data_IF_211736471795
#
_entry.id   IF_211736471795
#
_cell.length_a   1.000
_cell.length_b   1.000
_cell.length_c   1.000
_cell.angle_alpha   90.00
_cell.angle_beta   90.00
_cell.angle_gamma   90.00
#
_symmetry.space_group_name_H-M   'P 1'
#
loop_
_entity.id
_entity.type
_entity.pdbx_description
1 polymer ?
#
# COMPACT_ATOMS: atom_id res chain seq x y z
N UNK A 1 -3.09 11.59 28.18
CA UNK A 1 -2.07 11.91 28.60
C UNK A 1 -1.74 11.34 26.94
N UNK A 2 0.21 11.86 27.43
CA UNK A 2 0.93 11.43 26.24
C UNK A 2 0.89 9.87 25.49
N UNK A 3 0.83 9.11 26.62
CA UNK A 3 0.98 7.83 25.60
C UNK A 3 -0.63 7.24 24.81
N UNK A 4 -1.55 7.60 24.97
CA UNK A 4 -2.70 7.28 24.15
C UNK A 4 -1.48 7.49 22.42
N UNK A 5 -1.45 8.61 22.03
CA UNK A 5 -0.97 9.24 21.05
C UNK A 5 -0.08 8.02 20.22
N UNK A 6 1.09 7.27 21.10
CA UNK A 6 1.76 6.41 20.47
C UNK A 6 0.82 5.22 20.35
N UNK A 7 -0.19 4.89 20.65
CA UNK A 7 -0.97 3.45 20.67
C UNK A 7 -1.52 3.82 19.40
N UNK A 8 -1.74 5.29 19.21
CA UNK A 8 -2.87 5.50 18.12
C UNK A 8 -1.96 5.12 16.84
N UNK A 9 -1.13 5.76 16.96
CA UNK A 9 -0.21 5.62 15.73
C UNK A 9 0.54 4.31 15.26
N UNK A 10 0.64 3.29 16.35
CA UNK A 10 1.25 1.85 16.39
C UNK A 10 -0.11 1.09 15.41
N UNK A 11 -1.11 1.28 15.87
CA UNK A 11 -2.53 0.71 15.34
C UNK A 11 -2.50 1.04 13.84
N UNK A 12 -2.45 2.43 13.18
CA UNK A 12 -2.25 2.23 11.96
C UNK A 12 -1.50 1.53 11.21
N UNK A 13 -2.38 0.36 9.78
CA UNK A 13 -0.98 -0.29 9.21
C UNK A 13 -0.64 0.62 8.05
N UNK A 14 0.85 0.53 7.82
CA UNK A 14 1.41 1.18 6.64
C UNK A 14 2.76 0.46 6.83
N UNK A 15 3.53 1.78 6.22
CA UNK A 15 4.80 1.74 6.24
C UNK A 15 5.74 2.31 4.93
N UNK A 16 6.92 1.58 4.67
CA UNK A 16 7.37 1.69 3.63
C UNK A 16 7.26 0.44 2.37
N UNK A 17 6.74 1.34 1.36
CA UNK A 17 6.19 0.30 0.07
C UNK A 17 7.33 0.13 -0.98
N UNK A 18 7.26 -1.21 -0.87
CA UNK A 18 8.68 -1.59 -2.15
C UNK A 18 7.29 -2.43 -2.92
N UNK A 19 7.37 -2.14 -4.31
CA UNK A 19 6.38 -3.32 -5.02
C UNK A 19 6.68 -3.08 -6.72
N UNK A 20 6.92 -4.41 -7.24
CA UNK A 20 7.32 -4.59 -8.48
C UNK A 20 6.11 -4.54 -9.72
N UNK A 21 6.12 -5.11 -10.59
CA UNK A 21 4.66 -5.78 -11.49
C UNK A 21 5.31 -6.64 -12.04
N UNK A 22 4.82 -7.77 -12.10
CA UNK A 22 5.20 -8.92 -12.58
C UNK A 22 5.88 -9.25 -13.81
N UNK A 23 5.31 -8.46 -15.06
CA UNK A 23 5.50 -8.89 -16.10
C UNK A 23 6.50 -7.78 -16.49
N UNK A 24 6.57 -6.78 -16.33
CA UNK A 24 7.23 -5.56 -17.19
C UNK A 24 7.94 -5.15 -16.09
N UNK A 25 7.71 -5.28 -14.78
CA UNK A 25 9.51 -5.06 -13.50
C UNK A 25 8.63 -3.58 -13.57
N UNK A 26 8.16 -2.89 -13.64
CA UNK A 26 7.99 -1.29 -12.87
C UNK A 26 7.72 -1.60 -11.74
N UNK A 27 8.51 -0.48 -11.36
CA UNK A 27 8.48 -0.43 -9.45
C UNK A 27 7.50 1.04 -9.11
N UNK A 28 6.93 0.38 -7.94
CA UNK A 28 6.09 1.63 -7.32
C UNK A 28 6.88 1.44 -6.09
N UNK A 29 7.01 2.52 -5.22
CA UNK A 29 6.96 2.43 -3.75
C UNK A 29 7.05 3.95 -3.18
N UNK A 30 6.47 4.40 -1.88
CA UNK A 30 6.16 5.37 -1.09
C UNK A 30 6.43 4.66 0.33
N UNK A 31 5.45 5.72 0.98
CA UNK A 31 5.40 5.55 2.51
C UNK A 31 4.05 6.53 3.03
N UNK A 32 3.26 5.54 4.05
CA UNK A 32 2.11 6.23 5.04
C UNK A 32 1.65 4.88 5.74
N UNK A 33 0.53 5.83 6.15
CA UNK A 33 -0.15 5.12 7.33
C UNK A 33 -1.54 5.35 7.48
N UNK A 34 -2.68 4.33 7.12
CA UNK A 34 -3.76 4.43 7.48
C UNK A 34 -4.67 4.73 6.31
N UNK A 35 -5.07 6.16 6.73
CA UNK A 35 -5.78 7.00 5.46
C UNK A 35 -4.95 7.25 4.67
N UNK A 36 -3.65 7.85 4.68
CA UNK A 36 -2.35 8.58 4.16
C UNK A 36 -1.28 7.15 4.06
N UNK A 37 -1.44 7.49 2.71
CA UNK A 37 -0.66 6.42 2.12
C UNK A 37 -0.15 7.03 0.51
N UNK A 38 1.24 7.49 0.34
CA UNK A 38 1.42 7.67 -0.98
C UNK A 38 2.56 6.62 -1.78
N UNK A 39 2.15 6.38 -3.00
CA UNK A 39 3.23 5.80 -3.55
C UNK A 39 3.49 6.31 -5.08
N UNK A 40 4.56 6.41 -5.65
CA UNK A 40 4.99 7.12 -6.74
C UNK A 40 5.42 5.89 -7.67
N UNK A 41 5.29 5.51 -8.73
CA UNK A 41 6.09 4.89 -9.58
C UNK A 41 6.81 5.55 -10.38
N UNK A 42 7.51 4.25 -11.35
CA UNK A 42 9.28 5.00 -12.23
C UNK A 42 8.80 5.76 -13.16
N UNK A 43 7.13 5.81 -13.32
CA UNK A 43 7.08 7.04 -14.73
C UNK A 43 6.18 8.41 -14.17
N UNK A 44 6.79 8.20 -12.55
CA UNK A 44 5.97 9.97 -12.14
C UNK A 44 4.81 9.65 -11.33
N UNK A 45 4.11 8.74 -11.82
CA UNK A 45 1.82 8.64 -10.84
C UNK A 45 2.22 8.35 -9.65
N UNK A 46 1.67 9.66 -9.09
CA UNK A 46 1.07 9.06 -7.88
C UNK A 46 -0.18 8.68 -7.48
N UNK A 47 0.52 7.55 -6.81
CA UNK A 47 -1.29 6.95 -6.35
C UNK A 47 -1.06 7.29 -4.61
N UNK A 48 -2.51 7.53 -4.46
CA UNK A 48 -2.41 7.53 -3.03
C UNK A 48 -3.68 6.59 -2.62
N UNK A 49 -3.64 6.71 -1.06
CA UNK A 49 -4.55 5.66 -0.66
C UNK A 49 -4.40 4.94 0.68
N UNK A 50 -5.40 3.95 1.17
CA UNK A 50 -5.37 3.40 2.17
C UNK A 50 -5.23 1.92 2.48
N UNK A 51 -4.91 1.49 3.99
CA UNK A 51 -4.91 0.45 4.48
C UNK A 51 -5.35 0.50 5.96
N UNK A 52 -6.10 -0.76 5.55
CA UNK A 52 -7.37 -1.37 6.98
C UNK A 52 -6.71 -2.59 7.25
N UNK A 53 -6.91 -3.01 8.46
CA UNK A 53 -6.33 -3.83 9.09
C UNK A 53 -8.07 -4.82 8.98
N UNK A 54 -7.73 -5.77 8.94
CA UNK A 54 -8.76 -7.01 8.50
C UNK A 54 -8.32 -8.18 9.50
N UNK A 55 -9.30 -9.24 9.40
CA UNK A 55 -8.65 -10.32 10.24
C UNK A 55 -7.55 -10.84 10.53
N UNK A 56 -7.11 -10.92 11.53
CA UNK A 56 -6.11 -11.89 11.64
C UNK A 56 -4.38 -10.89 11.32
N UNK A 57 -3.52 -11.32 10.46
CA UNK A 57 -2.39 -10.36 10.17
C UNK A 57 -2.41 -9.68 8.65
N UNK A 58 -3.66 -9.81 8.38
CA UNK A 58 -4.17 -9.36 6.79
C UNK A 58 -4.34 -7.80 7.26
N UNK A 59 -4.00 -7.05 6.03
CA UNK A 59 -4.22 -5.78 5.73
C UNK A 59 -4.47 -5.72 4.32
N UNK A 60 -5.64 -4.61 4.22
CA UNK A 60 -6.47 -4.31 3.15
C UNK A 60 -6.04 -3.36 2.31
N UNK A 61 -5.49 -2.62 1.40
CA UNK A 61 -5.08 -1.80 0.70
C UNK A 61 -6.02 -1.27 -0.72
N UNK A 62 -6.06 -0.23 -0.82
CA UNK A 62 -6.78 0.91 -1.90
C UNK A 62 -6.36 2.12 -2.68
N UNK A 63 -5.56 2.14 -3.29
CA UNK A 63 -4.99 3.04 -4.07
C UNK A 63 -5.75 3.62 -4.96
N UNK A 64 -5.56 4.82 -5.54
CA UNK A 64 -6.06 5.29 -6.74
C UNK A 64 -4.99 6.79 -7.00
N UNK A 65 -4.65 6.72 -8.86
CA UNK A 65 -3.48 7.21 -9.21
C UNK A 65 -5.15 8.65 -9.65
N UNK A 66 -4.19 9.70 -10.50
CA UNK A 66 -4.75 10.70 -10.67
C UNK A 66 -5.21 10.86 -11.78
N UNK A 67 -5.43 9.55 -12.42
CA UNK A 67 -6.07 9.30 -13.52
C UNK A 67 -7.48 8.37 -13.48
N UNK A 68 -7.40 7.71 -11.93
CA UNK A 68 -9.12 7.06 -11.91
C UNK A 68 -8.36 5.49 -11.96
N UNK A 69 -7.24 5.36 -12.02
CA UNK A 69 -6.63 4.09 -11.92
C UNK A 69 -6.51 3.66 -10.30
N UNK A 70 -7.06 1.93 -10.02
CA UNK A 70 -6.60 1.74 -9.02
C UNK A 70 -5.88 0.49 -9.13
N UNK A 71 -5.00 0.57 -7.68
CA UNK A 71 -4.47 -0.80 -7.37
C UNK A 71 -4.95 -1.32 -5.95
N UNK A 72 -5.74 -2.25 -5.62
CA UNK A 72 -5.97 -2.92 -4.05
C UNK A 72 -5.72 -4.47 -4.00
N UNK A 73 -5.53 -4.61 -2.73
CA UNK A 73 -5.18 -6.31 -2.55
C UNK A 73 -4.52 -6.17 -1.31
N UNK A 74 -4.38 -6.83 -0.74
CA UNK A 74 -3.83 -7.40 1.26
C UNK A 74 -1.80 -7.45 0.93
N UNK A 75 -1.60 -7.53 2.33
CA UNK A 75 -0.91 -8.14 2.92
C UNK A 75 -1.17 -8.99 3.97
N UNK A 76 -0.21 -9.97 4.30
CA UNK A 76 -0.23 -10.89 4.78
C UNK A 76 1.50 -10.91 5.28
N UNK A 77 1.47 -10.60 6.39
CA UNK A 77 2.84 -10.44 7.22
C UNK A 77 3.17 -9.15 6.80
N UNK A 78 4.62 -9.54 6.02
CA UNK A 78 5.41 -8.21 5.48
C UNK A 78 4.78 -8.22 3.72
N UNK A 79 4.20 -8.93 3.10
CA UNK A 79 4.51 -9.34 2.14
C UNK A 79 2.97 -8.69 1.25
N UNK A 80 3.17 -7.94 0.23
CA UNK A 80 1.85 -7.39 -0.20
C UNK A 80 1.89 -7.44 -1.65
N UNK A 81 0.27 -7.95 -1.76
CA UNK A 81 0.07 -8.12 -3.62
C UNK A 81 -1.10 -7.24 -3.93
N UNK A 82 -0.93 -6.78 -4.54
CA UNK A 82 -1.86 -5.33 -5.60
C UNK A 82 -2.22 -5.78 -7.28
N UNK A 83 -3.56 -5.75 -7.31
CA UNK A 83 -3.50 -5.98 -8.45
C UNK A 83 -4.16 -4.42 -9.13
N UNK A 84 -3.94 -3.66 -10.09
CA UNK A 84 -4.50 -3.05 -10.87
C UNK A 84 -5.91 -3.57 -11.75
N UNK A 85 -6.47 -2.60 -12.02
CA UNK A 85 -8.07 -3.11 -12.87
C UNK A 85 -7.65 -3.87 -13.72
N UNK A 86 -6.75 -4.09 -14.68
CA UNK A 86 -6.69 -4.79 -15.70
C UNK A 86 -6.16 -5.96 -15.45
N UNK A 87 -5.52 -6.18 -14.30
CA UNK A 87 -5.84 -7.68 -13.93
C UNK A 87 -4.00 -8.59 -13.76
N UNK A 88 -3.03 -7.07 -13.76
CA UNK A 88 -1.71 -6.81 -13.43
C UNK A 88 -1.57 -7.08 -11.89
N UNK A 89 -0.17 -7.70 -11.51
CA UNK A 89 -0.26 -8.15 -9.99
C UNK A 89 1.12 -7.05 -10.03
N UNK A 90 0.77 -6.74 -8.96
CA UNK A 90 2.26 -5.75 -8.51
C UNK A 90 2.35 -6.36 -7.16
N UNK A 91 3.74 -7.18 -6.52
CA UNK A 91 4.30 -7.85 -5.37
C UNK A 91 5.23 -7.06 -4.98
N UNK A 92 5.45 -7.07 -3.78
CA UNK A 92 6.18 -6.75 -2.81
C UNK A 92 6.48 -6.88 -1.50
N UNK A 93 7.12 -6.03 -0.49
CA UNK A 93 7.02 -5.79 0.61
C UNK A 93 6.48 -4.61 1.27
N UNK A 94 6.54 -4.45 2.67
CA UNK A 94 5.98 -3.30 3.49
C UNK A 94 6.82 -3.63 4.63
N UNK A 95 7.53 -2.37 4.92
CA UNK A 95 8.62 -2.32 5.99
C UNK A 95 8.30 -1.36 6.92
#
# INVERSE_FOLDING_TARGET
MIFSKQRIRDSAPGGYFHLEEEKTKARVSGFGHGDHIRLKDEYGNIWLGSAERSTGNCVVYSFRDGKGRTLTGISENLVVTLRDEKGNTWKGIVE
#
